data_IF_868100948368
#
_entry.id   IF_868100948368
#
_cell.length_a   1.000
_cell.length_b   1.000
_cell.length_c   1.000
_cell.angle_alpha   90.00
_cell.angle_beta   90.00
_cell.angle_gamma   90.00
#
_symmetry.space_group_name_H-M   'P 1'
#
loop_
_entity.id
_entity.type
_entity.pdbx_description
1 polymer ?
#
# COMPACT_ATOMS: atom_id res chain seq x y z
N UNK A 1 0.62 -40.30 5.55
CA UNK A 1 1.05 -38.86 5.15
C UNK A 1 2.01 -38.84 4.15
N UNK A 2 3.15 -39.36 4.54
CA UNK A 2 4.26 -39.19 3.12
C UNK A 2 4.23 -39.55 1.75
N UNK A 3 3.57 -41.20 1.70
CA UNK A 3 3.55 -41.69 0.60
C UNK A 3 2.48 -41.05 0.17
N UNK A 4 1.42 -40.79 0.66
CA UNK A 4 0.00 -39.76 -0.04
C UNK A 4 0.43 -38.59 -0.89
N UNK A 5 1.32 -38.12 -0.12
CA UNK A 5 1.82 -36.84 -0.98
C UNK A 5 2.92 -36.86 -2.07
N UNK A 6 3.47 -38.11 -2.21
CA UNK A 6 4.31 -38.52 -3.12
C UNK A 6 3.57 -39.20 -4.46
N UNK A 7 2.17 -40.19 -3.75
CA UNK A 7 1.15 -40.34 -4.82
C UNK A 7 0.78 -38.90 -5.62
N UNK A 8 0.21 -38.04 -5.07
CA UNK A 8 -0.62 -36.29 -5.56
C UNK A 8 0.65 -35.66 -6.13
N UNK A 9 1.89 -36.16 -5.51
CA UNK A 9 2.84 -35.28 -6.23
C UNK A 9 2.68 -35.71 -7.86
N UNK A 10 3.07 -37.15 -8.15
CA UNK A 10 3.20 -37.84 -9.36
C UNK A 10 2.08 -37.64 -9.85
N UNK A 11 0.71 -37.47 -9.32
CA UNK A 11 -0.44 -37.49 -10.16
C UNK A 11 -0.05 -36.36 -11.30
N UNK A 12 0.27 -35.01 -9.85
CA UNK A 12 -0.04 -33.69 -10.67
C UNK A 12 1.07 -33.35 -11.62
N UNK A 13 2.68 -34.01 -11.86
CA UNK A 13 2.94 -34.60 -12.60
C UNK A 13 2.81 -35.26 -14.16
N UNK A 14 1.37 -35.64 -13.68
CA UNK A 14 1.46 -36.44 -14.74
C UNK A 14 -0.16 -35.46 -15.56
N UNK A 15 -0.69 -34.95 -14.99
CA UNK A 15 -1.55 -34.03 -15.52
C UNK A 15 -1.09 -32.82 -15.60
N UNK A 16 -0.18 -31.75 -15.65
CA UNK A 16 0.66 -30.99 -16.29
C UNK A 16 1.52 -31.48 -17.02
N UNK A 17 1.96 -32.76 -17.42
CA UNK A 17 2.50 -33.09 -18.50
C UNK A 17 1.31 -33.41 -19.92
N UNK A 18 0.49 -34.15 -19.50
CA UNK A 18 -0.33 -34.20 -20.87
C UNK A 18 -0.80 -32.75 -20.78
N UNK A 19 -1.39 -31.69 -19.90
CA UNK A 19 -1.78 -30.54 -20.18
C UNK A 19 -0.80 -29.52 -21.49
N UNK A 20 0.47 -29.56 -20.93
CA UNK A 20 1.37 -29.22 -21.70
C UNK A 20 1.57 -30.12 -23.30
N UNK A 21 1.46 -31.30 -23.16
CA UNK A 21 1.22 -31.90 -24.45
C UNK A 21 0.15 -31.06 -25.61
N UNK A 22 -0.94 -31.34 -24.86
CA UNK A 22 -2.04 -30.69 -25.65
C UNK A 22 -2.10 -29.35 -25.94
N UNK A 23 -1.54 -28.65 -25.06
CA UNK A 23 -1.11 -27.30 -25.77
C UNK A 23 0.01 -27.64 -26.63
N UNK A 24 0.68 -27.62 -26.76
CA UNK A 24 2.12 -27.72 -27.56
C UNK A 24 1.63 -28.39 -28.72
N UNK A 25 0.68 -29.42 -28.92
CA UNK A 25 0.38 -29.89 -30.41
C UNK A 25 -1.01 -28.90 -31.03
N UNK A 26 -2.14 -28.46 -29.77
CA UNK A 26 -2.15 -27.21 -30.63
C UNK A 26 -1.91 -26.14 -30.82
N UNK A 27 -0.71 -25.47 -30.74
CA UNK A 27 -0.11 -24.57 -31.06
C UNK A 27 0.53 -25.39 -32.47
N UNK A 28 1.19 -26.59 -32.21
CA UNK A 28 1.96 -27.01 -33.34
C UNK A 28 1.01 -27.16 -35.04
N UNK A 29 -0.50 -27.28 -34.67
CA UNK A 29 -1.87 -27.51 -35.54
C UNK A 29 -1.98 -25.76 -35.80
N UNK A 30 -2.66 -25.03 -35.03
CA UNK A 30 -2.65 -23.88 -35.59
C UNK A 30 -1.31 -22.93 -36.62
N UNK A 31 -0.24 -23.24 -35.69
CA UNK A 31 0.95 -22.68 -37.04
C UNK A 31 1.01 -23.71 -38.16
N UNK A 32 1.04 -24.67 -37.97
CA UNK A 32 0.93 -25.52 -39.54
C UNK A 32 -0.05 -25.13 -40.57
N UNK A 33 -1.42 -24.43 -40.37
CA UNK A 33 -2.57 -24.13 -40.88
C UNK A 33 -2.06 -22.76 -41.29
N UNK A 34 -1.61 -22.34 -40.43
CA UNK A 34 -1.20 -20.47 -40.60
C UNK A 34 -0.32 -20.24 -41.12
N UNK A 35 0.96 -21.06 -41.80
CA UNK A 35 2.31 -21.20 -42.48
C UNK A 35 1.33 -21.64 -44.17
N UNK A 36 0.43 -22.57 -44.25
CA UNK A 36 -0.53 -23.36 -45.19
C UNK A 36 -1.07 -21.77 -45.95
N UNK A 37 -2.11 -21.31 -45.17
CA UNK A 37 -3.14 -20.63 -45.73
C UNK A 37 -3.22 -18.87 -45.19
N UNK A 38 -2.40 -18.23 -44.32
CA UNK A 38 -2.09 -17.27 -43.99
C UNK A 38 -3.01 -17.31 -42.48
N UNK A 39 -2.88 -16.00 -41.59
CA UNK A 39 -3.23 -16.11 -40.38
C UNK A 39 -4.16 -14.97 -40.40
N UNK A 40 -5.40 -15.90 -39.40
CA UNK A 40 -6.47 -14.59 -39.46
C UNK A 40 -6.61 -14.83 -37.71
N UNK A 41 -6.97 -13.80 -36.99
CA UNK A 41 -7.41 -13.36 -35.86
C UNK A 41 -8.25 -14.38 -34.96
N UNK A 42 -9.28 -15.21 -35.51
CA UNK A 42 -8.95 -15.89 -35.02
C UNK A 42 -8.90 -17.29 -34.66
N UNK A 43 -6.87 -17.67 -35.53
CA UNK A 43 -6.08 -17.95 -35.36
C UNK A 43 -5.15 -17.77 -34.20
N UNK A 44 -5.52 -16.52 -33.85
CA UNK A 44 -4.17 -15.98 -32.82
C UNK A 44 -4.57 -16.42 -31.97
N UNK A 45 -6.00 -15.86 -31.61
CA UNK A 45 -6.82 -16.19 -30.29
C UNK A 45 -6.88 -17.48 -29.59
N UNK A 46 -6.74 -18.36 -30.80
CA UNK A 46 -6.69 -20.23 -30.30
C UNK A 46 -5.49 -20.44 -30.40
N UNK A 47 -4.27 -19.49 -30.79
CA UNK A 47 -3.08 -19.78 -30.26
C UNK A 47 -2.65 -19.12 -28.99
N UNK A 48 -3.37 -18.02 -28.37
CA UNK A 48 -2.96 -17.63 -26.71
C UNK A 48 -3.61 -18.42 -26.15
N UNK A 49 -4.65 -19.16 -26.39
CA UNK A 49 -5.60 -19.99 -25.59
C UNK A 49 -4.42 -21.50 -25.31
N UNK A 50 -3.94 -22.30 -26.05
CA UNK A 50 -3.13 -23.19 -26.35
C UNK A 50 -1.76 -22.50 -25.50
N UNK A 51 -1.03 -21.79 -25.10
CA UNK A 51 -0.16 -21.01 -24.86
C UNK A 51 -0.57 -21.01 -23.53
N UNK A 52 -1.60 -20.92 -22.73
CA UNK A 52 -2.34 -20.53 -22.29
C UNK A 52 -2.18 -21.90 -21.12
N UNK A 53 -2.87 -22.94 -21.68
CA UNK A 53 -2.91 -24.02 -21.19
C UNK A 53 -1.57 -24.95 -21.12
N UNK A 54 -0.31 -24.47 -22.18
CA UNK A 54 1.04 -24.89 -21.65
C UNK A 54 1.67 -24.21 -20.36
N UNK A 55 1.11 -22.97 -20.39
CA UNK A 55 1.81 -22.42 -18.73
C UNK A 55 1.13 -22.97 -17.91
N UNK A 56 -0.06 -23.11 -18.31
CA UNK A 56 -0.52 -24.15 -17.07
C UNK A 56 0.14 -25.72 -16.53
N UNK A 57 -0.28 -26.33 -17.88
CA UNK A 57 0.62 -27.37 -17.51
C UNK A 57 2.06 -27.48 -17.13
N UNK A 58 2.38 -26.47 -17.34
CA UNK A 58 4.43 -26.69 -16.56
C UNK A 58 4.52 -25.59 -15.68
N UNK A 59 2.89 -25.14 -14.83
CA UNK A 59 3.25 -24.55 -13.46
C UNK A 59 3.03 -25.93 -12.66
N UNK A 60 1.68 -26.62 -13.09
CA UNK A 60 1.19 -27.87 -12.44
C UNK A 60 2.53 -28.92 -12.32
N UNK A 61 3.05 -29.19 -13.20
CA UNK A 61 4.56 -30.03 -13.25
C UNK A 61 5.22 -29.42 -12.14
N UNK A 62 5.28 -28.20 -12.13
CA UNK A 62 6.50 -27.47 -11.00
C UNK A 62 6.01 -28.02 -9.39
N UNK A 63 4.84 -27.49 -9.37
CA UNK A 63 3.50 -27.31 -7.78
C UNK A 63 3.74 -29.58 -7.62
N UNK A 64 3.88 -30.32 -8.65
CA UNK A 64 3.72 -31.54 -8.25
C UNK A 64 5.31 -32.28 -7.51
N UNK A 65 6.61 -31.40 -8.70
CA UNK A 65 7.95 -31.69 -8.02
C UNK A 65 8.07 -31.25 -6.84
N UNK A 66 7.71 -30.41 -6.23
CA UNK A 66 7.74 -29.21 -4.97
C UNK A 66 6.87 -30.48 -3.77
N UNK A 67 6.09 -30.74 -4.11
CA UNK A 67 5.39 -31.92 -3.48
C UNK A 67 6.49 -33.58 -2.93
N UNK A 68 6.48 -33.63 -4.44
CA UNK A 68 7.92 -34.74 -4.16
C UNK A 68 9.11 -34.76 -3.61
N UNK A 69 8.99 -33.89 -3.73
CA UNK A 69 11.24 -33.09 -3.08
C UNK A 69 11.28 -32.85 -1.61
N UNK A 70 9.75 -32.66 -0.74
CA UNK A 70 9.91 -31.99 0.44
C UNK A 70 11.13 -31.17 1.06
N UNK A 71 11.13 -30.05 1.50
CA UNK A 71 12.30 -29.26 2.23
C UNK A 71 12.65 -30.41 3.10
N UNK A 72 14.27 -30.80 2.41
CA UNK A 72 15.31 -31.17 2.67
C UNK A 72 16.43 -30.25 2.97
N UNK A 73 16.58 -29.41 4.15
CA UNK A 73 17.19 -28.19 4.39
C UNK A 73 17.36 -27.64 5.30
N UNK A 74 16.45 -28.66 6.75
CA UNK A 74 17.23 -28.32 8.22
C UNK A 74 17.89 -28.90 8.80
N UNK A 75 18.52 -30.45 8.54
CA UNK A 75 19.36 -31.04 9.28
C UNK A 75 21.27 -30.97 8.74
N UNK A 76 21.63 -30.07 8.16
CA UNK A 76 23.25 -30.05 8.01
C UNK A 76 23.55 -28.34 8.76
N UNK A 77 22.59 -28.05 9.50
CA UNK A 77 23.57 -26.64 10.25
C UNK A 77 23.24 -26.95 11.60
N UNK A 78 22.36 -27.84 11.94
CA UNK A 78 22.22 -27.70 13.46
C UNK A 78 23.64 -29.04 13.87
N UNK A 79 24.14 -29.90 13.04
CA UNK A 79 25.12 -31.19 13.55
C UNK A 79 26.83 -29.99 13.55
N UNK A 80 26.51 -28.58 12.75
CA UNK A 80 27.81 -27.94 12.83
C UNK A 80 28.29 -27.32 14.39
N UNK A 81 27.11 -26.88 15.00
CA UNK A 81 27.14 -26.52 16.41
C UNK A 81 27.56 -27.12 17.79
N UNK A 82 27.72 -28.42 17.62
CA UNK A 82 28.22 -29.31 18.88
C UNK A 82 30.05 -29.71 18.83
N UNK A 83 30.39 -29.09 19.21
CA UNK A 83 31.78 -29.25 19.95
C UNK A 83 32.17 -29.15 20.96
N UNK A 84 32.99 -29.37 21.99
CA UNK A 84 32.54 -29.58 23.25
C UNK A 84 33.11 -28.69 24.46
N UNK A 85 32.37 -28.66 25.42
CA UNK A 85 32.26 -27.76 26.63
C UNK A 85 33.31 -28.73 27.79
N UNK A 86 34.56 -27.70 28.38
CA UNK A 86 35.37 -28.06 29.00
C UNK A 86 34.89 -27.38 30.43
N UNK A 87 34.58 -28.24 31.33
CA UNK A 87 34.48 -27.99 33.16
C UNK A 87 35.37 -27.34 33.59
N UNK A 88 35.00 -26.31 34.40
CA UNK A 88 35.71 -25.56 35.22
C UNK A 88 34.61 -25.19 36.82
N UNK A 89 34.57 -25.84 37.56
CA UNK A 89 33.80 -25.81 39.07
C UNK A 89 34.58 -24.25 38.93
N UNK A 90 33.69 -23.08 39.73
CA UNK A 90 34.29 -22.85 41.17
C UNK A 90 33.32 -22.56 42.19
N UNK A 91 33.10 -22.43 43.19
CA UNK A 91 32.78 -22.68 44.53
C UNK A 91 32.19 -21.56 45.11
N UNK A 92 30.85 -20.93 45.63
CA UNK A 92 30.42 -20.80 47.14
C UNK A 92 29.45 -20.60 47.21
N UNK A 93 28.80 -20.82 48.58
CA UNK A 93 27.72 -21.53 49.35
C UNK A 93 26.22 -20.28 49.42
N UNK A 94 25.19 -20.68 49.67
CA UNK A 94 24.02 -19.64 50.46
C UNK A 94 23.90 -19.17 51.80
N UNK A 95 23.58 -18.56 52.30
CA UNK A 95 23.37 -17.88 53.64
C UNK A 95 21.63 -17.30 53.59
N UNK A 96 21.28 -17.16 54.69
CA UNK A 96 19.48 -17.69 54.82
C UNK A 96 18.60 -16.98 54.58
N UNK A 97 17.19 -17.64 54.05
CA UNK A 97 15.79 -16.68 54.74
C UNK A 97 15.61 -17.01 55.98
N UNK A 98 14.90 -15.63 56.59
CA UNK A 98 14.45 -16.48 57.72
C UNK A 98 12.57 -15.80 57.67
N UNK A 99 11.61 -16.67 58.15
CA UNK A 99 10.58 -16.54 58.26
C UNK A 99 10.03 -16.03 59.35
N UNK A 100 9.41 -14.91 59.95
CA UNK A 100 8.56 -15.09 60.75
C UNK A 100 7.39 -14.27 60.71
N UNK A 101 6.24 -14.70 61.05
CA UNK A 101 4.79 -14.48 61.65
C UNK A 101 5.04 -13.77 63.02
N UNK A 102 3.94 -12.61 63.47
CA UNK A 102 2.69 -12.79 63.93
C UNK A 102 2.52 -11.98 65.22
N UNK A 103 1.39 -11.69 64.61
CA UNK A 103 0.60 -10.64 65.78
C UNK A 103 -0.07 -9.02 65.58
N UNK A 104 -1.77 -9.22 65.35
CA UNK A 104 -2.19 -8.42 65.77
C UNK A 104 -2.78 -7.85 67.13
N UNK A 105 -3.07 -6.48 67.60
CA UNK A 105 -4.50 -5.61 67.05
C UNK A 105 -4.06 -4.54 68.12
N UNK A 106 -5.45 -3.22 68.46
CA UNK A 106 -5.66 -2.19 67.77
C UNK A 106 -5.47 -0.82 68.85
N UNK A 107 -6.00 0.37 67.78
CA UNK A 107 -6.92 1.42 68.30
C UNK A 107 -5.79 2.45 69.51
N UNK A 108 -6.46 3.49 69.88
CA UNK A 108 -7.56 4.09 68.51
C UNK A 108 -7.84 5.63 68.34
N UNK A 109 -8.75 5.83 68.23
CA UNK A 109 -9.09 7.14 67.19
C UNK A 109 -9.65 7.84 68.28
N UNK A 110 -9.34 9.11 68.03
CA UNK A 110 -9.79 10.75 68.67
C UNK A 110 -10.27 11.61 67.11
N UNK A 111 -11.16 12.25 66.89
CA UNK A 111 -11.61 12.89 66.09
C UNK A 111 -10.82 14.64 66.84
N UNK A 112 -10.99 15.46 65.79
CA UNK A 112 -11.10 16.98 65.98
C UNK A 112 -11.28 17.94 64.78
N UNK A 113 -12.19 17.91 64.10
CA UNK A 113 -12.94 19.45 63.33
C UNK A 113 -12.50 20.04 62.33
N UNK A 114 -12.27 20.96 61.70
CA UNK A 114 -12.63 21.82 60.47
C UNK A 114 -11.64 22.81 61.15
N UNK A 115 -11.01 23.86 60.29
CA UNK A 115 -11.17 25.02 60.22
C UNK A 115 -10.61 25.46 58.60
N UNK A 116 -11.39 26.27 58.11
CA UNK A 116 -11.24 27.08 56.95
C UNK A 116 -9.79 28.49 56.61
N UNK A 117 -9.44 28.50 55.31
CA UNK A 117 -8.62 30.42 55.10
C UNK A 117 -7.24 29.95 55.09
N UNK A 118 -6.69 30.89 54.30
CA UNK A 118 -6.22 30.30 53.02
C UNK A 118 -4.83 30.49 51.83
N UNK A 119 -3.87 30.09 51.17
CA UNK A 119 -2.57 29.45 51.06
C UNK A 119 -2.92 30.90 49.63
N UNK A 120 -1.51 31.11 49.61
CA UNK A 120 -1.58 32.45 48.62
C UNK A 120 -1.86 31.71 46.91
N UNK A 121 -2.41 33.02 46.51
CA UNK A 121 -2.03 32.58 44.44
C UNK A 121 -0.66 33.08 43.99
N UNK A 122 -0.28 31.79 43.46
CA UNK A 122 1.00 32.12 42.60
C UNK A 122 0.27 31.85 41.08
N UNK A 123 0.63 33.25 40.40
CA UNK A 123 0.68 33.30 38.99
C UNK A 123 1.36 32.48 38.51
N UNK A 124 1.09 31.56 37.74
CA UNK A 124 2.06 30.81 36.91
C UNK A 124 1.66 31.32 35.38
N UNK A 125 2.08 32.60 35.01
CA UNK A 125 2.15 32.93 33.47
C UNK A 125 2.78 31.93 33.07
N UNK A 126 2.12 30.91 32.15
CA UNK A 126 2.90 30.21 30.85
C UNK A 126 3.24 30.73 29.89
N UNK A 127 4.24 31.70 29.94
CA UNK A 127 5.13 32.32 28.64
C UNK A 127 5.29 30.74 27.88
N UNK A 128 3.92 30.22 26.92
CA UNK A 128 4.50 29.74 25.87
C UNK A 128 5.90 29.99 25.37
N UNK A 129 6.41 30.39 25.14
CA UNK A 129 7.90 30.10 23.78
C UNK A 129 6.91 29.60 22.60
N UNK A 130 7.09 30.34 21.11
CA UNK A 130 7.36 30.12 20.46
C UNK A 130 7.93 28.87 19.76
N UNK A 131 7.33 27.45 19.80
CA UNK A 131 7.87 26.77 18.83
C UNK A 131 8.03 26.58 17.34
N UNK A 132 9.88 26.95 16.83
CA UNK A 132 9.62 27.51 15.74
C UNK A 132 9.25 26.64 14.31
N UNK A 133 8.56 26.86 13.95
CA UNK A 133 7.45 26.61 13.03
C UNK A 133 8.55 25.91 11.62
N UNK A 134 9.78 25.82 11.88
CA UNK A 134 11.26 25.57 11.20
C UNK A 134 11.64 24.18 11.00
N UNK A 135 10.29 23.47 11.07
CA UNK A 135 10.82 21.81 11.12
C UNK A 135 9.93 20.77 10.48
N UNK A 136 8.05 21.65 10.31
CA UNK A 136 7.36 20.70 9.84
C UNK A 136 7.55 20.49 8.41
N UNK A 137 8.37 21.31 7.92
CA UNK A 137 8.73 20.47 6.52
C UNK A 137 9.04 19.54 6.24
N UNK A 138 10.45 19.17 6.88
CA UNK A 138 11.11 18.88 6.44
C UNK A 138 11.03 16.79 7.08
N UNK A 139 9.84 17.48 8.21
CA UNK A 139 9.10 16.38 8.91
C UNK A 139 7.88 15.87 7.98
N UNK A 140 7.22 16.09 7.38
CA UNK A 140 6.41 15.84 6.38
C UNK A 140 7.17 14.99 5.22
N UNK A 141 7.79 15.54 4.59
CA UNK A 141 8.45 15.20 3.04
C UNK A 141 8.78 13.66 3.83
N UNK A 142 10.05 13.40 4.75
CA UNK A 142 10.36 12.30 5.36
C UNK A 142 9.71 11.22 5.11
N UNK A 143 7.83 11.58 6.05
CA UNK A 143 6.88 10.86 5.96
C UNK A 143 6.25 10.02 4.72
N UNK A 144 6.47 10.94 3.44
CA UNK A 144 5.76 11.09 2.26
C UNK A 144 7.18 9.86 1.46
N UNK A 145 8.02 9.95 1.42
CA UNK A 145 9.52 9.01 1.07
C UNK A 145 8.60 7.81 1.23
N UNK A 146 8.33 7.59 2.97
CA UNK A 146 8.08 6.48 3.30
C UNK A 146 6.71 5.40 2.71
N UNK A 147 5.67 6.23 1.80
CA UNK A 147 4.78 6.12 1.61
C UNK A 147 4.57 5.26 0.51
N UNK A 148 3.61 3.61 0.18
CA UNK A 148 4.07 2.94 -0.66
C UNK A 148 2.22 2.47 -1.11
N UNK A 149 2.52 2.28 -2.38
CA UNK A 149 1.17 1.79 -2.87
C UNK A 149 1.45 0.50 -3.76
N UNK A 150 0.59 -0.69 -4.13
CA UNK A 150 1.26 -2.20 -4.79
C UNK A 150 -0.61 -1.80 -5.31
N UNK A 151 -0.52 -1.97 -6.54
CA UNK A 151 -1.96 -2.57 -7.36
C UNK A 151 -2.26 -3.95 -7.25
N UNK A 152 -2.95 -4.63 -6.48
CA UNK A 152 -2.99 -6.11 -6.68
C UNK A 152 -3.07 -6.57 -8.37
N UNK A 153 -2.18 -7.26 -9.06
CA UNK A 153 -2.41 -8.07 -9.69
C UNK A 153 -3.03 -9.03 -9.97
N UNK A 154 -2.70 -9.82 -8.90
CA UNK A 154 -3.29 -11.64 -9.09
C UNK A 154 -3.54 -11.71 -7.60
N UNK A 155 -4.28 -12.95 -7.35
CA UNK A 155 -4.34 -13.28 -5.81
C UNK A 155 -4.81 -14.66 -6.20
N UNK A 156 -3.55 -15.56 -5.33
CA UNK A 156 -3.63 -16.86 -5.23
C UNK A 156 -3.43 -17.31 -4.00
N UNK A 157 -4.13 -18.57 -3.29
CA UNK A 157 -3.88 -19.08 -1.97
C UNK A 157 -2.63 -20.31 -2.24
N UNK A 158 -2.16 -20.28 -1.03
CA UNK A 158 -0.80 -21.29 -1.06
C UNK A 158 -1.56 -22.11 -0.04
N UNK A 159 -1.50 -23.35 -0.75
CA UNK A 159 -1.71 -24.42 0.69
C UNK A 159 -1.40 -24.51 2.15
N UNK A 160 -1.97 -24.39 2.64
CA UNK A 160 -1.60 -24.46 4.70
C UNK A 160 -0.52 -22.83 4.80
N UNK A 161 -0.21 -22.22 3.56
CA UNK A 161 1.04 -20.41 4.23
C UNK A 161 0.41 -19.50 4.03
N UNK A 162 -1.59 -19.44 3.43
CA UNK A 162 -1.47 -18.28 3.71
C UNK A 162 -2.11 -18.10 1.94
N UNK A 163 -2.23 -16.50 1.92
CA UNK A 163 -3.22 -16.11 0.27
C UNK A 163 -1.34 -15.06 0.11
N UNK A 164 -1.20 -15.17 -1.60
CA UNK A 164 -0.67 -14.50 -2.14
C UNK A 164 -1.22 -13.14 -3.12
N UNK A 165 -0.60 -12.26 -2.60
CA UNK A 165 -1.02 -10.83 -3.53
C UNK A 165 0.34 -10.46 -4.28
N UNK A 166 -0.06 -10.59 -5.55
CA UNK A 166 1.05 -9.92 -6.82
C UNK A 166 1.42 -8.37 -7.17
N UNK A 167 1.88 -7.86 -7.07
CA UNK A 167 1.87 -6.29 -7.80
C UNK A 167 3.61 -6.04 -7.87
N UNK A 168 3.16 -4.58 -8.56
CA UNK A 168 4.74 -4.11 -8.48
C UNK A 168 4.23 -3.06 -7.18
N UNK A 169 5.53 -2.52 -5.75
CA UNK A 169 5.37 -1.51 -4.97
C UNK A 169 5.94 -0.76 -5.79
N UNK A 170 5.32 1.04 -5.55
CA UNK A 170 5.60 1.79 -5.74
C UNK A 170 5.53 3.14 -4.68
N UNK A 171 6.85 3.82 -4.44
CA UNK A 171 7.28 4.22 -3.53
C UNK A 171 8.36 3.86 -2.78
N UNK A 172 7.74 4.48 -1.33
CA UNK A 172 8.56 3.59 0.01
C UNK A 172 8.80 2.13 0.03
N UNK A 173 9.80 1.95 0.91
CA UNK A 173 9.74 0.51 0.96
C UNK A 173 9.32 -0.16 2.03
N UNK A 174 8.31 -1.69 1.60
CA UNK A 174 7.37 -2.18 2.48
C UNK A 174 8.77 -3.70 3.37
N UNK A 175 8.48 -3.63 4.61
CA UNK A 175 8.95 -4.81 5.31
C UNK A 175 8.16 -6.19 5.80
N UNK A 176 8.83 -7.22 5.86
CA UNK A 176 8.36 -8.55 6.33
C UNK A 176 7.20 -7.74 7.67
N UNK A 177 6.13 -8.45 8.16
CA UNK A 177 5.72 -8.00 9.60
C UNK A 177 5.16 -6.52 10.09
N UNK A 178 5.05 -5.92 8.43
CA UNK A 178 4.49 -4.49 8.75
C UNK A 178 3.29 -4.60 8.40
N UNK A 179 2.26 -3.99 9.11
CA UNK A 179 0.46 -3.78 9.14
C UNK A 179 0.85 -2.82 7.74
N UNK A 180 -0.17 -3.27 6.72
CA UNK A 180 -0.54 -2.86 5.61
C UNK A 180 -2.42 -2.55 5.85
N UNK A 181 -2.84 -1.34 4.87
CA UNK A 181 -4.65 -1.33 4.36
C UNK A 181 -4.17 -1.52 3.10
N UNK A 182 -5.82 -2.99 2.98
CA UNK A 182 -6.01 -3.43 1.65
C UNK A 182 -7.50 -2.15 1.42
N UNK A 183 -7.41 -1.50 0.52
CA UNK A 183 -8.69 -0.60 0.01
C UNK A 183 -9.15 -1.08 -1.29
N UNK A 184 -10.06 -1.42 -1.27
CA UNK A 184 -11.32 -2.56 -1.72
C UNK A 184 -11.64 -1.81 -3.11
N UNK A 185 -11.92 -2.26 -4.08
CA UNK A 185 -13.26 -1.61 -5.38
C UNK A 185 -14.11 -0.95 -5.17
N UNK A 186 -14.79 -1.66 -4.00
CA UNK A 186 -15.93 -1.28 -3.54
C UNK A 186 -15.71 -0.04 -2.29
N UNK A 187 -14.91 0.48 -2.10
CA UNK A 187 -14.78 1.24 -0.97
C UNK A 187 -14.38 0.42 0.37
N UNK A 188 -14.57 -0.98 0.60
CA UNK A 188 -14.10 -1.42 1.85
C UNK A 188 -12.80 -1.13 2.23
N UNK A 189 -12.45 -1.65 3.70
CA UNK A 189 -11.16 -0.95 3.95
C UNK A 189 -10.39 -1.72 5.03
N UNK A 190 -9.17 -3.01 4.83
CA UNK A 190 -9.39 -3.39 6.14
C UNK A 190 -7.56 -4.14 6.29
N UNK A 191 -7.09 -4.00 7.79
CA UNK A 191 -5.58 -4.36 7.74
C UNK A 191 -5.29 -5.99 7.57
N UNK A 192 -3.71 -6.20 7.15
CA UNK A 192 -3.62 -7.04 6.82
C UNK A 192 -1.85 -7.05 7.47
N UNK A 193 -1.78 -8.22 7.84
CA UNK A 193 0.26 -8.10 8.42
C UNK A 193 0.79 -9.02 7.10
N UNK A 194 2.07 -8.60 7.13
CA UNK A 194 2.57 -9.51 5.51
C UNK A 194 3.19 -10.23 6.58
N UNK A 195 3.08 -11.38 5.86
CA UNK A 195 4.06 -12.48 6.70
C UNK A 195 5.25 -13.25 6.18
N UNK A 196 5.31 -12.69 4.52
CA UNK A 196 6.31 -13.33 3.81
C UNK A 196 6.53 -12.17 2.45
N UNK A 197 7.90 -11.94 1.81
CA UNK A 197 7.67 -10.87 0.82
C UNK A 197 8.83 -11.64 -0.15
N UNK A 198 7.91 -12.34 -1.30
CA UNK A 198 9.25 -12.61 -2.28
C UNK A 198 9.13 -11.60 -3.25
N UNK A 199 10.53 -11.45 -3.97
CA UNK A 199 10.91 -10.25 -4.67
C UNK A 199 11.30 -10.92 -6.14
N UNK A 200 10.81 -10.33 -7.56
CA UNK A 200 10.67 -11.23 -8.71
C UNK A 200 11.72 -10.67 -9.56
N UNK A 201 12.60 -11.44 -10.01
CA UNK A 201 13.53 -10.32 -11.02
C UNK A 201 14.27 -11.24 -11.16
N UNK A 202 14.33 -10.76 -13.19
CA UNK A 202 15.23 -12.23 -14.20
C UNK A 202 14.66 -13.59 -14.25
N UNK A 203 13.43 -13.75 -13.56
CA UNK A 203 12.39 -15.01 -13.59
C UNK A 203 13.29 -15.66 -12.27
N UNK A 204 13.76 -15.07 -11.38
CA UNK A 204 14.54 -15.69 -10.43
C UNK A 204 14.05 -15.35 -9.05
N UNK A 205 12.81 -15.86 -8.14
CA UNK A 205 12.20 -15.78 -7.09
C UNK A 205 13.32 -15.61 -5.51
N UNK A 206 13.45 -14.46 -5.48
CA UNK A 206 13.77 -14.78 -3.83
C UNK A 206 13.34 -13.65 -2.65
N UNK A 207 13.12 -14.66 -1.51
CA UNK A 207 12.99 -14.07 -0.41
C UNK A 207 13.53 -12.52 0.16
N UNK A 208 13.06 -11.41 0.59
CA UNK A 208 13.36 -10.27 0.67
C UNK A 208 12.78 -9.71 1.97
N UNK A 209 13.86 -9.62 3.15
CA UNK A 209 13.25 -9.12 4.25
C UNK A 209 12.16 -7.74 4.11
N UNK A 210 12.73 -6.57 3.11
CA UNK A 210 12.36 -5.36 2.88
C UNK A 210 12.03 -5.24 1.54
N UNK A 211 11.26 -4.26 0.55
CA UNK A 211 11.22 -4.45 -0.63
C UNK A 211 12.51 -2.97 -1.28
N UNK A 212 12.04 -2.68 -2.54
CA UNK A 212 12.67 -1.58 -3.37
C UNK A 212 11.28 -0.86 -4.27
N UNK A 213 11.65 0.23 -4.26
CA UNK A 213 10.57 1.03 -4.89
C UNK A 213 10.92 0.57 -6.62
N UNK A 214 9.67 0.12 -7.12
CA UNK A 214 9.32 -0.53 -7.82
C UNK A 214 10.24 -2.20 -8.76
N UNK A 215 9.91 -2.74 -7.37
CA UNK A 215 10.22 -4.26 -7.60
C UNK A 215 8.66 -4.83 -7.94
N UNK A 216 8.81 -5.84 -8.33
CA UNK A 216 7.93 -6.59 -8.60
C UNK A 216 7.51 -7.97 -7.30
N UNK A 217 6.57 -7.88 -6.60
CA UNK A 217 6.72 -8.46 -5.40
C UNK A 217 5.58 -9.62 -5.19
N UNK A 218 5.17 -10.49 -4.14
CA UNK A 218 4.72 -11.50 -4.45
C UNK A 218 4.11 -11.38 -2.54
N UNK A 219 3.37 -10.90 -1.67
CA UNK A 219 3.20 -10.65 -0.98
C UNK A 219 2.08 -11.71 -0.06
N UNK A 220 2.76 -12.40 1.12
CA UNK A 220 2.10 -13.44 1.96
C UNK A 220 1.52 -13.04 2.91
N UNK A 221 0.37 -13.52 2.99
CA UNK A 221 -0.80 -13.22 4.05
C UNK A 221 -1.18 -14.17 4.88
N UNK A 222 -1.45 -14.77 6.26
CA UNK A 222 -1.52 -15.58 6.56
C UNK A 222 -3.24 -15.51 7.64
N UNK A 223 -3.47 -14.02 7.50
CA UNK A 223 -4.51 -13.37 8.35
C UNK A 223 -5.78 -13.90 6.78
N UNK A 224 -7.12 -15.10 7.65
CA UNK A 224 -8.03 -15.53 6.05
C UNK A 224 -9.18 -14.31 6.01
N UNK A 225 -8.86 -13.21 6.76
CA UNK A 225 -9.32 -11.80 5.37
C UNK A 225 -8.75 -11.75 4.50
N UNK A 226 -7.46 -11.71 3.79
CA UNK A 226 -6.86 -11.77 2.77
C UNK A 226 -7.63 -12.95 1.58
N UNK A 227 -8.54 -13.11 2.22
CA UNK A 227 -9.34 -14.49 0.93
C UNK A 227 -10.84 -13.50 0.44
N UNK A 228 -10.57 -11.82 0.88
CA UNK A 228 -11.57 -11.38 0.42
C UNK A 228 -11.03 -10.56 -1.17
N UNK A 229 -9.76 -10.46 -0.98
CA UNK A 229 -8.80 -9.59 -1.52
C UNK A 229 -9.06 -9.82 -3.02
N UNK A 230 -8.99 -8.97 -4.00
CA UNK A 230 -9.16 -9.35 -5.30
C UNK A 230 -7.98 -8.47 -6.24
N UNK A 231 -7.97 -8.20 -7.13
CA UNK A 231 -7.04 -7.94 -8.77
C UNK A 231 -7.88 -6.90 -8.67
N UNK A 232 -7.37 -5.52 -9.08
CA UNK A 232 -8.04 -3.90 -8.39
C UNK A 232 -7.72 -3.50 -6.98
N UNK A 233 -7.50 -4.27 -5.95
CA UNK A 233 -7.54 -3.59 -4.87
C UNK A 233 -6.45 -3.33 -4.53
N UNK A 234 -5.81 -2.22 -3.96
CA UNK A 234 -4.90 -1.51 -4.02
C UNK A 234 -3.91 -1.44 -1.95
N UNK A 235 -3.03 -1.76 -2.21
CA UNK A 235 -2.19 -2.10 -0.60
C UNK A 235 -1.06 -1.52 -0.62
N UNK A 236 -1.53 -0.23 0.85
CA UNK A 236 -0.92 0.74 1.14
C UNK A 236 -0.46 0.61 2.36
N UNK A 237 0.37 1.42 3.02
CA UNK A 237 0.85 2.17 4.64
C UNK A 237 -0.31 3.03 5.03
N UNK A 238 -1.03 3.71 4.07
CA UNK A 238 -1.94 4.81 4.49
C UNK A 238 -3.43 4.52 3.83
N UNK A 239 -4.11 4.97 4.83
CA UNK A 239 -5.54 4.92 4.81
C UNK A 239 -5.41 6.78 4.13
N UNK A 240 -6.75 6.29 3.56
CA UNK A 240 -7.14 7.78 2.91
C UNK A 240 -7.87 8.89 3.89
N UNK A 241 -7.40 9.79 3.82
CA UNK A 241 -7.68 11.04 4.25
C UNK A 241 -8.53 12.09 3.35
N UNK A 242 -9.82 12.60 3.79
CA UNK A 242 -10.74 12.63 2.61
C UNK A 242 -11.64 14.19 3.25
N UNK A 243 -11.38 14.73 4.81
CA UNK A 243 -12.54 15.14 5.32
C UNK A 243 -11.81 16.70 6.24
N UNK A 244 -10.56 16.11 6.79
CA UNK A 244 -10.14 17.02 7.48
C UNK A 244 -8.75 17.00 6.65
N UNK A 245 -8.91 18.84 6.59
CA UNK A 245 -7.64 19.40 6.11
C UNK A 245 -6.55 20.02 6.91
N UNK A 246 -6.73 19.86 8.05
CA UNK A 246 -5.42 19.94 8.87
C UNK A 246 -4.81 18.66 9.02
N UNK A 247 -5.26 17.48 8.52
CA UNK A 247 -3.93 16.43 8.47
C UNK A 247 -4.26 16.42 6.99
N UNK A 248 -3.25 15.83 6.74
CA UNK A 248 -2.25 16.20 5.26
C UNK A 248 -3.42 14.75 4.39
N UNK A 249 -3.77 15.49 3.28
CA UNK A 249 -4.72 14.92 1.95
C UNK A 249 -4.01 13.38 2.05
N UNK A 250 -4.66 12.14 1.58
CA UNK A 250 -3.95 11.27 0.86
C UNK A 250 -5.15 10.49 0.31
N UNK A 251 -4.87 10.19 -1.12
CA UNK A 251 -5.76 9.15 -2.14
C UNK A 251 -5.06 8.32 -2.28
N UNK A 252 -4.71 7.44 -1.54
CA UNK A 252 -3.68 6.55 -2.04
C UNK A 252 -4.02 5.09 -2.93
N UNK A 253 -5.66 5.03 -2.86
CA UNK A 253 -6.22 3.68 -3.92
C UNK A 253 -5.99 4.52 -5.52
N UNK A 254 -6.36 6.09 -5.53
CA UNK A 254 -6.01 6.51 -7.00
C UNK A 254 -4.12 6.02 -7.44
N UNK A 255 -3.48 6.58 -6.35
CA UNK A 255 -2.36 6.75 -6.55
C UNK A 255 -1.88 5.23 -6.99
N UNK A 256 -2.34 4.43 -6.35
CA UNK A 256 -2.02 2.69 -6.79
C UNK A 256 -2.61 2.22 -8.03
N UNK A 257 -3.54 2.88 -8.24
CA UNK A 257 -4.48 2.67 -9.73
C UNK A 257 -3.48 3.06 -10.74
N UNK A 258 -3.34 4.73 -10.61
CA UNK A 258 -2.61 5.20 -11.86
C UNK A 258 -1.33 4.69 -12.10
N UNK A 259 -0.90 4.29 -10.69
CA UNK A 259 0.95 3.64 -10.87
C UNK A 259 0.66 2.71 -11.38
N UNK A 260 -0.50 1.84 -10.99
CA UNK A 260 -0.49 -0.15 -11.31
C UNK A 260 -0.80 0.50 -13.23
N UNK A 261 -1.24 1.36 -13.76
CA UNK A 261 -1.84 2.11 -15.29
C UNK A 261 -0.17 1.39 -16.14
N UNK A 262 1.30 1.78 -15.66
CA UNK A 262 2.10 1.76 -15.89
C UNK A 262 3.05 -0.18 -15.86
N UNK A 263 2.54 -0.73 -15.04
CA UNK A 263 3.23 -2.36 -14.85
C UNK A 263 1.96 -3.20 -14.51
N UNK A 264 0.80 -3.03 -14.87
CA UNK A 264 -0.31 -4.25 -14.99
C UNK A 264 -0.72 -4.15 -16.12
N UNK A 265 -1.13 -5.63 -16.34
CA UNK A 265 -1.88 -5.72 -17.71
C UNK A 265 -3.73 -6.29 -17.35
N UNK A 266 -4.39 -4.60 -17.28
CA UNK A 266 -5.89 -5.37 -16.53
C UNK A 266 -6.37 -4.45 -17.53
N UNK A 267 -7.54 -4.52 -18.35
CA UNK A 267 -8.26 -4.55 -19.25
C UNK A 267 -9.23 -3.32 -18.35
N UNK A 268 -9.42 -3.26 -17.01
CA UNK A 268 -10.58 -2.65 -16.32
C UNK A 268 -9.79 -1.39 -15.85
N UNK A 269 -8.38 -1.02 -15.96
CA UNK A 269 -7.62 -0.19 -15.66
C UNK A 269 -8.30 1.40 -15.37
N UNK A 270 -8.67 1.97 -16.70
CA UNK A 270 -9.31 3.09 -17.10
C UNK A 270 -10.71 3.07 -16.11
N UNK A 271 -10.75 1.89 -15.83
CA UNK A 271 -12.46 1.88 -15.02
C UNK A 271 -12.63 2.06 -13.78
N UNK A 272 -11.18 1.56 -13.21
CA UNK A 272 -10.89 1.45 -11.78
C UNK A 272 -10.62 3.31 -11.63
N UNK A 273 -9.85 3.85 -12.44
CA UNK A 273 -9.00 4.71 -12.29
C UNK A 273 -10.43 6.23 -12.46
N UNK A 274 -11.25 6.19 -13.21
CA UNK A 274 -12.52 6.74 -13.28
C UNK A 274 -13.31 6.47 -11.79
N UNK A 275 -13.96 5.53 -11.92
CA UNK A 275 -14.74 5.48 -10.87
C UNK A 275 -14.14 6.07 -9.30
N UNK A 276 -12.88 5.87 -9.34
CA UNK A 276 -12.04 5.98 -8.04
C UNK A 276 -12.14 7.99 -7.66
N UNK A 277 -11.63 8.41 -9.22
CA UNK A 277 -11.75 9.70 -9.24
C UNK A 277 -13.14 10.62 -8.79
N UNK A 278 -14.01 9.50 -9.50
CA UNK A 278 -15.41 10.45 -9.20
C UNK A 278 -16.34 10.25 -7.79
N UNK A 279 -16.05 8.81 -7.49
CA UNK A 279 -16.70 8.33 -6.20
C UNK A 279 -16.08 8.81 -4.57
N UNK A 280 -14.58 8.66 -4.55
CA UNK A 280 -13.82 8.21 -3.47
C UNK A 280 -12.73 9.21 -3.68
N UNK A 281 -12.27 10.06 -4.46
CA UNK A 281 -11.29 11.10 -4.47
C UNK A 281 -11.47 12.94 -3.51
N UNK A 282 -10.82 13.12 -3.42
CA UNK A 282 -11.03 14.52 -2.82
C UNK A 282 -8.92 15.15 -3.54
N UNK A 283 -9.60 16.14 -4.58
CA UNK A 283 -8.12 16.80 -5.14
C UNK A 283 -7.92 17.92 -4.44
N UNK A 284 -6.72 18.54 -4.02
CA UNK A 284 -5.96 20.06 -3.69
C UNK A 284 -5.91 20.48 -5.45
N UNK A 285 -6.50 21.71 -5.22
CA UNK A 285 -6.49 22.39 -6.02
C UNK A 285 -6.01 24.37 -6.01
N UNK A 286 -4.92 24.63 -6.37
CA UNK A 286 -4.75 25.76 -5.86
C UNK A 286 -5.75 26.84 -6.45
N UNK A 287 -5.48 28.12 -5.93
CA UNK A 287 -6.08 28.84 -6.18
C UNK A 287 -5.88 30.23 -5.81
N UNK A 288 -5.98 31.45 -6.77
CA UNK A 288 -5.30 32.74 -6.55
C UNK A 288 -6.66 33.63 -6.16
N UNK A 289 -6.58 34.12 -4.83
CA UNK A 289 -7.60 34.96 -4.50
C UNK A 289 -7.06 36.27 -4.47
N UNK A 290 -8.29 37.42 -5.18
CA UNK A 290 -7.37 38.76 -4.88
C UNK A 290 -8.19 39.49 -3.62
N UNK A 291 -8.85 38.62 -2.61
CA UNK A 291 -8.81 39.02 -1.87
C UNK A 291 -9.16 38.26 -0.80
N UNK A 292 -8.38 38.59 0.36
CA UNK A 292 -7.76 37.04 1.69
C UNK A 292 -9.50 36.93 2.35
N UNK A 293 -10.18 36.06 2.41
CA UNK A 293 -11.47 35.51 2.90
C UNK A 293 -10.93 35.78 4.67
N UNK A 294 -12.02 36.32 5.37
CA UNK A 294 -12.15 36.60 6.62
C UNK A 294 -12.29 35.12 7.17
N UNK A 295 -11.32 34.62 8.68
CA UNK A 295 -11.50 33.16 8.96
C UNK A 295 -12.41 33.57 10.33
N UNK A 296 -13.19 33.10 10.85
CA UNK A 296 -14.49 32.46 11.35
C UNK A 296 -13.72 32.35 12.61
N UNK A 297 -12.06 31.45 12.97
CA UNK A 297 -12.06 30.45 14.47
C UNK A 297 -12.49 29.50 14.15
N UNK A 298 -13.10 29.14 13.34
CA UNK A 298 -13.85 27.76 13.70
C UNK A 298 -13.65 26.55 12.02
N UNK A 299 -13.07 27.23 11.69
CA UNK A 299 -12.39 26.62 10.23
C UNK A 299 -13.26 26.62 9.23
N UNK A 300 -14.43 28.05 9.45
CA UNK A 300 -14.86 28.14 7.97
C UNK A 300 -14.27 29.84 7.77
N UNK A 301 -14.59 30.12 6.76
CA UNK A 301 -14.18 31.24 5.82
C UNK A 301 -14.59 32.26 5.23
N UNK A 302 -15.08 33.50 5.51
CA UNK A 302 -16.29 34.55 4.38
C UNK A 302 -15.40 35.20 3.17
N UNK A 303 -16.38 34.84 2.30
CA UNK A 303 -15.16 35.45 1.22
C UNK A 303 -16.10 36.70 0.90
N UNK A 304 -15.57 38.08 0.90
CA UNK A 304 -16.26 39.15 0.43
C UNK A 304 -17.02 39.35 -0.72
N UNK A 305 -18.47 40.44 -0.66
CA UNK A 305 -18.59 40.78 -1.82
C UNK A 305 -17.63 41.12 -2.90
N UNK A 306 -17.81 40.70 -4.07
CA UNK A 306 -16.86 41.22 -5.11
C UNK A 306 -15.41 40.41 -5.18
N UNK A 307 -15.23 39.38 -4.24
CA UNK A 307 -14.04 38.92 -4.15
C UNK A 307 -13.77 38.00 -5.82
N UNK A 308 -12.56 37.86 -6.56
CA UNK A 308 -12.26 37.42 -7.75
C UNK A 308 -11.92 35.82 -7.41
N UNK A 309 -11.81 34.88 -7.58
CA UNK A 309 -11.41 33.88 -7.58
C UNK A 309 -10.53 33.68 -8.81
N UNK A 310 -9.51 32.93 -8.81
CA UNK A 310 -8.67 32.51 -10.28
C UNK A 310 -8.12 31.06 -10.21
N UNK A 311 -7.95 30.00 -11.24
CA UNK A 311 -7.39 29.09 -11.06
C UNK A 311 -6.15 29.16 -12.18
N UNK A 312 -5.11 28.93 -11.72
CA UNK A 312 -3.78 28.61 -12.30
C UNK A 312 -4.24 27.49 -13.37
N UNK A 313 -3.72 27.27 -14.64
CA UNK A 313 -3.51 26.38 -15.23
C UNK A 313 -2.07 25.82 -15.87
N UNK A 314 -1.78 24.62 -16.25
CA UNK A 314 -0.79 24.37 -16.67
C UNK A 314 -0.49 24.09 -18.20
N UNK A 315 0.05 24.95 -19.27
CA UNK A 315 0.47 25.09 -20.35
C UNK A 315 1.18 23.55 -20.71
N UNK A 316 0.79 22.57 -21.60
CA UNK A 316 1.87 21.47 -22.25
C UNK A 316 2.72 22.29 -23.71
N UNK A 317 3.56 21.28 -24.21
CA UNK A 317 4.81 22.16 -25.31
C UNK A 317 3.97 22.19 -26.55
N UNK A 318 2.40 21.83 -26.76
CA UNK A 318 1.97 21.62 -27.66
C UNK A 318 1.06 22.57 -27.71
N UNK A 319 0.68 23.13 -26.46
CA UNK A 319 0.12 24.45 -26.04
C UNK A 319 -1.08 24.45 -25.73
N UNK A 320 -1.57 23.71 -24.76
CA UNK A 320 -2.94 22.72 -24.35
C UNK A 320 -3.23 22.82 -23.02
N UNK A 321 -4.03 23.68 -21.99
CA UNK A 321 -4.27 24.39 -20.90
C UNK A 321 -4.94 23.23 -20.08
N UNK A 322 -4.11 22.64 -19.24
CA UNK A 322 -4.71 21.78 -18.33
C UNK A 322 -4.94 22.34 -16.72
N UNK A 323 -5.86 21.89 -16.06
CA UNK A 323 -6.26 22.37 -14.74
C UNK A 323 -5.43 21.33 -13.84
N UNK A 324 -4.38 21.44 -12.93
CA UNK A 324 -3.27 20.38 -12.49
C UNK A 324 -4.18 20.81 -11.00
N UNK A 325 -4.62 19.36 -10.71
CA UNK A 325 -4.90 18.74 -9.33
C UNK A 325 -3.89 18.21 -8.81
N UNK A 326 -4.15 18.25 -7.57
CA UNK A 326 -3.33 17.14 -6.57
C UNK A 326 -4.00 16.07 -5.65
N UNK A 327 -3.37 15.16 -5.76
CA UNK A 327 -3.50 14.19 -4.87
C UNK A 327 -3.21 13.80 -3.18
N UNK A 328 -2.10 14.69 -2.85
CA UNK A 328 -1.66 14.93 -1.72
C UNK A 328 -1.14 16.15 -1.48
N UNK A 329 -0.36 16.54 0.12
CA UNK A 329 0.71 17.63 -0.14
C UNK A 329 1.74 17.48 -0.52
N UNK A 330 2.52 16.42 -0.56
CA UNK A 330 3.50 16.38 -1.66
C UNK A 330 3.93 16.59 -2.77
N UNK A 331 2.41 16.26 -3.61
CA UNK A 331 2.55 16.22 -4.56
C UNK A 331 2.30 18.16 -4.94
N UNK A 332 1.46 18.67 -4.29
CA UNK A 332 1.20 20.41 -3.81
C UNK A 332 2.14 20.55 -3.73
N UNK A 333 3.55 20.09 -2.81
CA UNK A 333 4.35 21.14 -2.55
C UNK A 333 5.52 21.21 -3.97
N UNK A 334 4.96 20.46 -4.79
CA UNK A 334 6.35 21.02 -5.88
C UNK A 334 5.95 21.93 -6.82
N UNK A 335 4.56 22.26 -6.59
CA UNK A 335 4.22 23.56 -6.71
C UNK A 335 4.46 24.74 -6.12
N UNK A 336 5.60 25.23 -7.63
CA UNK A 336 7.15 26.05 -7.03
C UNK A 336 6.49 27.63 -7.25
N UNK A 337 4.99 27.94 -7.52
CA UNK A 337 5.23 29.39 -7.92
C UNK A 337 4.64 30.70 -6.37
N UNK A 338 4.69 30.03 -5.61
CA UNK A 338 4.54 30.62 -4.16
C UNK A 338 4.92 29.53 -2.73
N UNK A 339 5.51 30.79 -1.91
CA UNK A 339 5.69 30.00 -0.88
C UNK A 339 4.92 29.25 0.12
N UNK A 340 2.92 29.30 -0.07
CA UNK A 340 2.64 28.72 0.56
C UNK A 340 1.27 28.83 -0.47
N UNK A 341 0.95 28.02 -1.63
CA UNK A 341 -0.36 28.57 -2.71
C UNK A 341 -1.52 28.23 -1.34
N UNK A 342 -2.63 29.32 -1.67
CA UNK A 342 -3.68 28.70 -1.16
C UNK A 342 -4.68 27.46 -1.77
N UNK A 343 -5.15 26.85 -1.65
CA UNK A 343 -5.54 25.28 -1.37
C UNK A 343 -7.00 24.91 -1.58
N UNK A 344 -7.84 24.96 -2.66
CA UNK A 344 -9.00 24.49 -1.77
C UNK A 344 -9.46 22.85 -2.11
N UNK A 345 -9.96 22.32 -1.27
CA UNK A 345 -10.13 20.91 -1.52
C UNK A 345 -11.75 20.70 -2.58
N UNK A 346 -11.51 19.65 -3.47
CA UNK A 346 -12.61 19.56 -4.58
C UNK A 346 -12.71 18.50 -4.87
N UNK A 347 -14.02 17.83 -4.69
CA UNK A 347 -14.50 16.82 -5.68
C UNK A 347 -14.37 16.43 -7.43
N UNK A 348 -14.42 15.18 -7.60
CA UNK A 348 -14.25 15.62 -9.51
C UNK A 348 -15.37 16.17 -10.07
N UNK A 349 -16.42 15.98 -9.35
CA UNK A 349 -17.54 17.08 -10.27
C UNK A 349 -17.32 18.74 -9.97
N UNK A 350 -16.53 19.12 -8.92
CA UNK A 350 -16.33 20.37 -9.14
C UNK A 350 -15.40 21.33 -9.84
N UNK A 351 -14.46 20.14 -9.78
CA UNK A 351 -13.01 20.10 -10.85
C UNK A 351 -13.11 20.22 -12.16
N UNK A 352 -14.30 19.14 -12.87
CA UNK A 352 -15.27 19.65 -13.96
C UNK A 352 -15.93 20.63 -14.20
N UNK A 353 -16.56 20.81 -13.03
CA UNK A 353 -17.17 22.46 -13.08
C UNK A 353 -16.42 23.49 -13.62
N UNK A 354 -15.66 23.60 -12.85
CA UNK A 354 -14.21 24.58 -13.55
C UNK A 354 -13.42 24.68 -14.93
N UNK A 355 -13.19 23.07 -15.53
CA UNK A 355 -12.60 22.93 -16.61
C UNK A 355 -14.02 23.40 -17.69
N UNK A 356 -15.04 22.42 -17.68
CA UNK A 356 -16.13 22.75 -18.69
C UNK A 356 -16.61 24.37 -18.88
N UNK A 357 -16.19 24.96 -17.74
CA UNK A 357 -16.94 26.51 -18.25
C UNK A 357 -15.37 27.47 -18.73
N UNK A 358 -14.60 26.84 -18.75
CA UNK A 358 -13.18 27.57 -19.68
C UNK A 358 -13.06 26.89 -21.02
N UNK A 359 -13.08 26.98 -21.96
CA UNK A 359 -12.81 26.88 -23.75
C UNK A 359 -11.38 27.00 -23.61
N UNK A 360 -10.66 27.31 -22.47
CA UNK A 360 -9.19 27.53 -22.76
C UNK A 360 -8.27 25.93 -22.19
N UNK A 361 -9.10 25.38 -21.51
CA UNK A 361 -8.35 24.80 -20.26
C UNK A 361 -9.36 23.24 -21.61
N UNK A 362 -8.37 22.32 -21.38
CA UNK A 362 -8.50 21.04 -22.44
C UNK A 362 -9.21 19.69 -21.48
N UNK A 363 -8.80 20.13 -20.04
CA UNK A 363 -9.34 18.79 -18.89
C UNK A 363 -8.13 19.53 -17.78
N UNK A 364 -7.91 18.26 -17.37
CA UNK A 364 -7.35 18.70 -15.87
C UNK A 364 -5.94 16.98 -15.97
N UNK A 365 -4.93 17.45 -14.82
CA UNK A 365 -4.13 16.73 -14.95
C UNK A 365 -3.98 16.17 -13.32
N UNK A 366 -3.62 15.22 -13.17
CA UNK A 366 -3.26 14.43 -11.57
C UNK A 366 -1.98 14.48 -11.02
N UNK A 367 -1.24 14.83 -10.56
CA UNK A 367 -0.27 15.44 -10.30
C UNK A 367 0.41 15.27 -11.14
N UNK A 368 1.09 16.49 -12.23
CA UNK A 368 1.84 17.22 -12.97
C UNK A 368 3.45 16.55 -12.75
N UNK A 369 3.57 16.58 -11.57
CA UNK A 369 5.31 16.42 -11.19
C UNK A 369 5.51 14.95 -10.81
N UNK A 370 4.51 14.33 -11.10
CA UNK A 370 4.75 12.65 -10.59
C UNK A 370 4.08 11.76 -11.93
N UNK A 371 2.53 11.65 -11.49
CA UNK A 371 2.16 10.75 -12.07
C UNK A 371 1.53 10.99 -13.13
N UNK A 372 0.98 12.58 -13.70
CA UNK A 372 1.22 12.85 -15.05
C UNK A 372 -0.15 12.32 -15.72
N UNK A 373 -1.24 12.00 -15.08
CA UNK A 373 -2.13 11.31 -15.70
C UNK A 373 -3.43 12.58 -16.24
N UNK A 374 -3.71 12.55 -17.50
CA UNK A 374 -4.52 13.49 -17.73
C UNK A 374 -5.91 12.81 -18.20
N UNK A 375 -6.98 13.78 -18.24
CA UNK A 375 -8.22 13.38 -18.29
C UNK A 375 -8.90 14.48 -19.13
#
# INVERSE_FOLDING_TARGET
MKIVKKIIGVLLIIVGILAALLGALGIAAVLHDAVLWGSDSSEMAQLIVFATICAIGVGVIRGGWILIRGRKRKAAEEQKMSGPQESRQDSREPGPQEDRQESREPGPQEERQESQEPGPQEDHQYSREPRQQENQQEWWAKDYEARFTLLVEDVFPIFTDGIVASGVIIGGPLAVHEEVWVLSEDGGQYRLQTAQIEAFQDEIVRKVYRTQNRERVGLLFQDPKAAAMKPGDVISNVRPNLEDVNIPIENPRLKGLIAGENYALLDRMKEWINQEMKQRTRFLVVVELDIQPEENGDGTAVFQKNSHMSFPYLTTREGENYQPVFTDWAELSKWRMEEKPQTMMMTYEDVRAITGHDERISGFVVNPFSDNYME
#
